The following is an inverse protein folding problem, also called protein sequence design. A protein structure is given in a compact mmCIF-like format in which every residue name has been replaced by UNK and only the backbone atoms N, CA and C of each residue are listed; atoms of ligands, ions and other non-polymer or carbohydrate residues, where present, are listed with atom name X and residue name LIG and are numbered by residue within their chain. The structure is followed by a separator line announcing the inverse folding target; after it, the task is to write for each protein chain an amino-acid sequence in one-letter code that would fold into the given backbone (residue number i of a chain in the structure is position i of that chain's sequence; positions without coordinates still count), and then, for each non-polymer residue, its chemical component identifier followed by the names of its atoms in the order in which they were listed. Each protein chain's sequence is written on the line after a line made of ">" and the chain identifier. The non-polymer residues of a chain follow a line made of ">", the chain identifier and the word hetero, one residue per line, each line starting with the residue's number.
data_IF_439777718370
#
_entry.id   IF_439777718370
#
_cell.length_a   1.000
_cell.length_b   1.000
_cell.length_c   1.000
_cell.angle_alpha   90.00
_cell.angle_beta   90.00
_cell.angle_gamma   90.00
#
_symmetry.space_group_name_H-M   'P 1'
#
loop_
_entity.id
_entity.type
_entity.pdbx_description
1 polymer ?
#
# COMPACT_ATOMS: atom_id res chain seq x y z
N UNK A 1 -14.78 -18.48 3.23
CA UNK A 1 -13.22 -18.43 2.88
C UNK A 1 -13.21 -17.00 2.73
N UNK A 2 -14.05 -16.23 2.92
CA UNK A 2 -14.26 -14.66 3.37
C UNK A 2 -13.36 -13.87 3.61
N UNK A 3 -12.21 -14.22 4.52
CA UNK A 3 -11.32 -13.33 5.50
C UNK A 3 -10.04 -13.87 5.06
N UNK A 4 -9.18 -15.12 4.30
CA UNK A 4 -8.23 -15.67 3.91
C UNK A 4 -7.54 -14.33 3.11
N UNK A 5 -6.26 -14.24 4.15
CA UNK A 5 -5.41 -13.24 3.56
C UNK A 5 -5.52 -11.99 3.72
N UNK A 6 -6.56 -11.51 4.63
CA UNK A 6 -6.75 -10.05 5.89
C UNK A 6 -6.26 -9.68 6.79
N UNK A 7 -5.97 -8.87 6.76
CA UNK A 7 -4.96 -8.58 8.19
C UNK A 7 -6.15 -7.55 9.15
N UNK A 8 -6.40 -8.45 10.50
CA UNK A 8 -6.94 -7.45 11.43
C UNK A 8 -6.54 -5.88 11.64
N UNK A 9 -7.84 -5.25 11.65
CA UNK A 9 -7.02 -3.56 12.07
C UNK A 9 -7.11 -3.11 13.73
N UNK A 10 -7.48 -4.09 14.23
CA UNK A 10 -8.30 -4.22 15.54
C UNK A 10 -7.84 -5.31 16.23
N UNK A 11 -7.58 -5.49 17.92
CA UNK A 11 -7.89 -6.89 18.50
C UNK A 11 -9.14 -7.33 18.30
N UNK A 12 -9.00 -8.92 18.25
CA UNK A 12 -10.32 -9.10 17.92
C UNK A 12 -10.20 -10.46 19.21
N UNK A 13 -11.07 -10.72 19.99
CA UNK A 13 -11.02 -11.81 21.50
C UNK A 13 -11.88 -12.97 20.91
N UNK A 14 -11.42 -13.76 21.09
CA UNK A 14 -11.68 -15.12 20.97
C UNK A 14 -13.37 -15.13 21.73
N UNK A 15 -14.24 -15.79 20.09
CA UNK A 15 -15.83 -15.82 20.62
C UNK A 15 -16.28 -14.55 19.64
N UNK A 16 -14.91 -13.32 19.11
CA UNK A 16 -16.08 -12.51 18.27
C UNK A 16 -16.69 -12.31 17.27
N UNK A 17 -17.52 -12.40 16.46
CA UNK A 17 -18.54 -12.29 15.21
C UNK A 17 -16.96 -11.67 14.03
N UNK A 18 -16.32 -11.78 13.37
CA UNK A 18 -15.43 -10.71 12.48
C UNK A 18 -16.39 -10.23 11.78
N UNK A 19 -16.18 -9.01 11.61
CA UNK A 19 -16.74 -8.17 10.55
C UNK A 19 -15.70 -7.77 9.21
N UNK A 20 -16.43 -7.52 8.06
CA UNK A 20 -15.63 -6.82 6.68
C UNK A 20 -14.67 -6.28 7.54
N UNK A 21 -14.88 -5.49 8.10
CA UNK A 21 -14.82 -3.57 8.52
C UNK A 21 -13.07 -3.55 9.94
N UNK A 22 -13.28 -4.86 10.21
CA UNK A 22 -12.22 -5.40 10.89
C UNK A 22 -11.15 -5.71 10.37
N UNK A 23 -10.92 -5.79 8.96
CA UNK A 23 -10.20 -6.68 8.01
C UNK A 23 -9.49 -5.54 7.16
N UNK A 24 -8.07 -5.32 6.87
CA UNK A 24 -7.61 -5.06 5.59
C UNK A 24 -6.90 -5.89 4.72
N UNK A 25 -6.75 -5.71 3.44
CA UNK A 25 -6.54 -6.26 2.35
C UNK A 25 -5.14 -7.27 2.07
N UNK A 26 -3.84 -6.77 3.39
CA UNK A 26 -2.42 -6.55 4.08
C UNK A 26 -2.27 -6.58 4.74
N UNK A 27 -0.59 -6.47 5.53
CA UNK A 27 -0.81 -5.44 6.55
C UNK A 27 -0.12 -4.01 5.76
N UNK A 28 -0.37 -3.01 6.81
CA UNK A 28 0.00 -1.97 6.83
C UNK A 28 1.55 -1.35 5.78
N UNK A 29 1.38 -0.73 5.04
CA UNK A 29 2.75 0.02 4.71
C UNK A 29 3.15 0.74 5.13
N UNK A 30 4.53 0.49 6.05
CA UNK A 30 5.28 1.33 7.06
C UNK A 30 6.45 2.44 6.03
N UNK A 31 6.54 3.56 7.19
CA UNK A 31 7.58 4.11 6.26
C UNK A 31 9.10 3.44 6.57
N UNK A 32 9.79 3.89 5.18
CA UNK A 32 11.03 3.09 5.13
C UNK A 32 10.77 1.54 4.49
N UNK A 33 9.66 0.80 4.09
CA UNK A 33 9.27 -0.03 3.56
C UNK A 33 9.74 -0.15 1.89
N UNK A 34 10.53 -0.96 1.20
CA UNK A 34 10.50 -0.88 -0.21
C UNK A 34 9.38 -0.42 -0.96
N UNK A 35 9.03 -0.26 -1.99
CA UNK A 35 7.71 -0.24 -2.72
C UNK A 35 8.05 -0.30 -4.55
N UNK A 36 7.45 -0.68 -5.10
CA UNK A 36 7.05 -0.36 -6.63
C UNK A 36 6.19 0.96 -6.72
N UNK A 37 7.17 1.42 -7.63
CA UNK A 37 6.22 2.90 -7.70
C UNK A 37 5.59 2.53 -9.82
N UNK A 38 4.49 2.71 -9.31
CA UNK A 38 3.67 2.24 -10.45
C UNK A 38 3.38 3.59 -11.52
N UNK A 39 3.55 3.76 -12.48
CA UNK A 39 2.98 5.00 -13.70
C UNK A 39 2.74 4.56 -14.70
N UNK A 40 1.18 4.83 -15.24
CA UNK A 40 1.07 4.75 -16.46
C UNK A 40 0.70 5.66 -17.33
N UNK A 41 1.78 6.17 -18.50
CA UNK A 41 1.71 7.04 -19.09
C UNK A 41 1.13 6.45 -21.13
N UNK A 42 0.53 7.10 -21.53
CA UNK A 42 0.03 7.05 -22.80
C UNK A 42 -0.18 5.19 -22.83
N UNK A 43 -0.50 4.55 -22.41
CA UNK A 43 -0.70 3.02 -22.53
C UNK A 43 0.06 2.01 -21.96
N UNK A 44 1.57 2.44 -21.66
CA UNK A 44 2.96 2.21 -20.93
C UNK A 44 2.35 2.32 -19.49
N UNK A 45 3.29 0.95 -18.78
CA UNK A 45 3.20 0.73 -17.89
C UNK A 45 4.52 0.75 -17.34
N UNK A 46 5.10 1.58 -16.94
CA UNK A 46 6.65 1.92 -15.78
C UNK A 46 6.14 1.86 -14.27
N UNK A 47 7.36 0.76 -13.83
CA UNK A 47 7.73 0.47 -12.55
C UNK A 47 8.90 0.47 -12.25
N UNK A 48 9.09 1.37 -11.02
CA UNK A 48 10.72 1.76 -10.77
C UNK A 48 10.63 1.62 -9.18
N UNK A 49 11.50 1.22 -8.70
CA UNK A 49 11.83 1.05 -6.98
C UNK A 49 12.04 2.57 -6.38
N UNK A 50 11.26 2.41 -5.23
CA UNK A 50 10.89 3.41 -3.96
C UNK A 50 10.76 2.97 -3.16
N UNK A 51 10.69 3.84 -2.02
CA UNK A 51 11.13 4.02 -0.87
C UNK A 51 9.92 4.53 0.06
N UNK A 52 8.93 4.03 0.86
CA UNK A 52 7.69 4.73 1.55
C UNK A 52 8.00 5.96 2.44
N UNK A 53 7.90 6.90 2.30
CA UNK A 53 8.12 7.70 3.07
C UNK A 53 7.28 8.16 4.40
N UNK A 54 5.74 7.42 4.46
CA UNK A 54 4.85 7.42 5.39
C UNK A 54 4.28 5.89 5.41
N UNK A 55 3.46 6.08 6.67
CA UNK A 55 2.60 5.08 6.50
C UNK A 55 1.17 4.80 6.39
N UNK A 56 0.72 3.68 5.62
CA UNK A 56 -0.52 3.79 4.71
C UNK A 56 -1.13 2.56 4.91
N UNK A 57 -2.41 2.05 4.60
CA UNK A 57 -3.18 1.09 4.43
C UNK A 57 -3.67 0.81 2.60
N UNK A 58 -4.11 -0.29 2.34
CA UNK A 58 -4.46 -0.45 0.96
C UNK A 58 -5.55 0.48 1.03
N UNK A 59 -4.92 1.37 -0.37
CA UNK A 59 -6.49 1.96 -0.97
C UNK A 59 -6.28 3.34 -0.33
N UNK A 60 -5.06 3.71 0.94
CA UNK A 60 -4.53 4.73 1.29
C UNK A 60 -3.33 5.62 0.39
N UNK A 61 -3.41 6.79 0.87
CA UNK A 61 -2.61 7.60 0.02
C UNK A 61 -0.77 7.79 1.13
N UNK A 62 0.16 7.74 0.34
CA UNK A 62 1.53 7.49 0.81
C UNK A 62 2.59 8.87 -0.26
N UNK A 63 3.11 9.32 0.60
CA UNK A 63 4.87 9.49 -0.23
C UNK A 63 5.67 8.79 -0.33
N UNK A 64 5.93 8.67 -1.67
CA UNK A 64 7.21 7.75 -1.38
C UNK A 64 8.63 8.62 -2.78
N UNK A 65 9.57 8.08 -2.48
CA UNK A 65 10.75 8.34 -2.67
C UNK A 65 11.43 7.50 -4.08
N UNK A 66 11.60 8.13 -4.89
CA UNK A 66 11.76 7.03 -6.16
C UNK A 66 13.59 7.01 -5.85
N UNK A 67 14.10 5.37 -5.82
CA UNK A 67 15.47 4.90 -5.30
C UNK A 67 16.05 5.90 -6.19
N UNK A 68 16.13 5.55 -7.66
CA UNK A 68 16.77 6.25 -8.77
C UNK A 68 17.26 7.65 -8.50
N UNK A 69 16.31 8.04 -8.68
CA UNK A 69 16.07 9.65 -8.99
C UNK A 69 15.68 10.38 -7.85
N UNK A 70 15.78 10.35 -6.14
CA UNK A 70 15.46 10.84 -5.09
C UNK A 70 14.30 11.57 -5.09
N UNK A 71 13.69 11.61 -6.57
CA UNK A 71 12.30 12.40 -6.18
C UNK A 71 11.32 11.77 -5.43
N UNK A 72 10.28 12.93 -4.67
CA UNK A 72 9.51 12.43 -3.68
C UNK A 72 8.28 12.71 -4.61
N UNK A 73 7.59 11.53 -4.67
CA UNK A 73 5.97 11.21 -5.68
C UNK A 73 4.85 10.86 -4.51
N UNK A 74 3.84 11.37 -4.74
CA UNK A 74 2.50 11.32 -3.64
C UNK A 74 1.73 10.04 -4.86
N UNK A 75 1.20 8.88 -4.30
CA UNK A 75 0.61 8.02 -4.61
C UNK A 75 -0.67 7.42 -3.60
N UNK A 76 -0.85 6.45 -4.28
CA UNK A 76 -2.01 5.70 -3.95
C UNK A 76 -1.47 3.70 -3.94
N UNK A 77 -1.76 2.97 -2.51
CA UNK A 77 -1.93 2.17 -2.60
C UNK A 77 -2.20 1.12 -3.10
N UNK A 78 -1.96 0.57 -4.49
CA UNK A 78 -3.10 -0.17 -4.87
C UNK A 78 -2.92 -1.51 -5.00
N UNK A 79 -1.89 -2.06 -4.46
CA UNK A 79 -1.56 -3.55 -4.03
C UNK A 79 -0.57 -3.69 -2.96
N UNK A 80 -0.19 -5.07 -2.23
CA UNK A 80 0.94 -4.61 -0.96
C UNK A 80 2.86 -4.11 -1.61
N UNK A 81 2.73 -2.87 -1.29
CA UNK A 81 4.07 -3.03 -1.68
C UNK A 81 3.96 -2.11 -3.05
N UNK A 82 2.78 -1.69 -3.78
CA UNK A 82 2.66 -1.17 -4.82
C UNK A 82 2.36 0.09 -4.96
N UNK A 83 2.89 1.19 -5.42
CA UNK A 83 2.27 2.78 -4.91
C UNK A 83 1.95 3.29 -6.65
N UNK A 84 0.74 3.32 -6.70
CA UNK A 84 0.24 3.87 -7.81
C UNK A 84 0.08 5.84 -7.91
N UNK A 85 1.64 6.04 -9.03
CA UNK A 85 1.52 7.66 -8.12
C UNK A 85 0.68 8.27 -9.02
N UNK A 86 0.22 8.89 -8.43
CA UNK A 86 -0.94 10.28 -9.03
C UNK A 86 -0.12 11.46 -9.34
N UNK A 87 0.50 11.50 -11.04
CA UNK A 87 0.65 12.68 -11.32
C UNK A 87 0.05 13.81 -11.38
#
# INVERSE_FOLDING_TARGET
>A
AALVGQVPVRALAAGAVPATLDFSAGPPLQRGDPVVLLTRIGGLEVRMAGRALGTTRQGGMVSAENVDSHRVVRGRLSAPGVVEVLQ
#
